data_IF_348526417080
#
_entry.id   IF_348526417080
#
_cell.length_a   1.000
_cell.length_b   1.000
_cell.length_c   1.000
_cell.angle_alpha   90.00
_cell.angle_beta   90.00
_cell.angle_gamma   90.00
#
_symmetry.space_group_name_H-M   'P 1'
#
loop_
_entity.id
_entity.type
_entity.pdbx_description
1 polymer ?
#
# COMPACT_ATOMS: atom_id res chain seq x y z
N UNK A 1 8.88 8.12 -12.29
CA UNK A 1 8.52 6.98 -12.36
C UNK A 1 7.69 6.27 -10.90
N UNK A 2 6.79 6.01 -10.85
CA UNK A 2 5.98 5.37 -9.40
C UNK A 2 6.23 4.15 -9.64
N UNK A 3 6.61 3.37 -8.63
CA UNK A 3 6.81 1.60 -8.37
C UNK A 3 5.26 1.22 -7.46
N UNK A 4 4.90 0.30 -7.55
CA UNK A 4 3.92 -0.59 -6.46
C UNK A 4 4.47 -0.55 -5.28
N UNK A 5 5.87 -1.21 -5.43
CA UNK A 5 6.58 -1.48 -4.12
C UNK A 5 6.75 -0.37 -2.79
N UNK A 6 7.75 0.73 -3.37
CA UNK A 6 7.50 1.53 -2.49
C UNK A 6 6.19 1.62 -1.39
N UNK A 7 5.04 2.32 -2.12
CA UNK A 7 3.52 3.06 -1.62
C UNK A 7 3.72 1.40 -0.90
N UNK A 8 3.75 0.12 -1.26
CA UNK A 8 3.35 -0.71 -0.37
C UNK A 8 4.16 -0.35 0.84
N UNK A 9 5.08 -0.45 1.11
CA UNK A 9 6.08 -0.42 2.35
C UNK A 9 5.52 0.84 3.19
N UNK A 10 5.59 1.89 2.65
CA UNK A 10 5.19 3.22 3.27
C UNK A 10 3.66 3.17 3.72
N UNK A 11 2.77 2.34 3.08
CA UNK A 11 1.64 2.00 4.04
C UNK A 11 1.87 1.07 5.25
N UNK A 12 2.32 -0.06 4.85
CA UNK A 12 3.26 -0.88 6.22
C UNK A 12 3.98 0.00 7.15
N UNK A 13 4.73 0.97 6.77
CA UNK A 13 5.71 1.80 8.02
C UNK A 13 4.95 2.75 8.37
N UNK A 14 4.17 3.43 7.86
CA UNK A 14 3.43 4.36 8.40
C UNK A 14 2.37 4.15 9.44
N UNK A 15 1.28 2.94 9.50
CA UNK A 15 0.59 2.43 9.72
C UNK A 15 1.14 1.85 11.18
N UNK A 16 2.58 1.02 11.12
CA UNK A 16 3.30 0.42 12.18
C UNK A 16 3.48 1.35 13.03
N UNK A 17 4.24 2.62 12.27
CA UNK A 17 4.29 3.60 13.36
C UNK A 17 3.27 4.20 14.26
N UNK A 18 2.00 4.52 13.54
CA UNK A 18 1.02 5.12 14.17
C UNK A 18 0.20 3.98 15.59
N UNK A 19 0.81 2.86 15.35
CA UNK A 19 0.19 1.73 16.12
C UNK A 19 1.28 1.83 17.50
N UNK A 20 2.33 1.95 16.83
CA UNK A 20 3.58 2.33 18.30
C UNK A 20 3.04 3.92 19.29
N UNK A 21 3.10 4.28 18.15
CA UNK A 21 3.13 5.93 18.60
C UNK A 21 2.11 6.74 18.91
N UNK A 22 0.77 6.15 18.32
CA UNK A 22 -0.35 6.84 17.97
C UNK A 22 -0.16 8.36 17.96
N UNK A 23 1.00 8.26 17.26
CA UNK A 23 1.02 9.96 16.42
C UNK A 23 0.19 10.60 15.42
N UNK A 24 -0.80 11.49 15.89
CA UNK A 24 -2.12 11.88 14.52
C UNK A 24 -1.34 11.86 12.80
N UNK A 25 -0.33 12.06 12.89
CA UNK A 25 0.36 12.80 11.60
C UNK A 25 0.52 11.41 10.81
N UNK A 26 0.92 10.39 11.90
CA UNK A 26 1.69 9.39 10.61
C UNK A 26 0.49 8.37 10.27
N UNK A 27 -0.75 8.74 10.58
CA UNK A 27 -2.11 8.10 10.75
C UNK A 27 -2.37 8.95 9.11
N UNK A 28 -2.07 10.16 9.16
CA UNK A 28 -2.89 11.41 8.45
C UNK A 28 -1.89 11.15 7.06
N UNK A 29 -0.50 10.63 7.25
CA UNK A 29 0.46 10.25 6.16
C UNK A 29 0.34 8.72 5.17
N UNK A 30 -0.38 7.75 6.32
CA UNK A 30 -0.70 6.57 5.91
C UNK A 30 -2.33 6.43 5.01
N UNK A 31 -2.94 7.90 5.05
CA UNK A 31 -4.37 8.10 4.31
C UNK A 31 -4.12 8.87 3.22
N UNK A 32 -3.16 9.24 3.50
CA UNK A 32 -2.85 10.25 1.80
C UNK A 32 -2.12 9.28 1.16
N UNK A 33 -1.31 8.06 1.46
CA UNK A 33 -0.40 6.93 0.62
C UNK A 33 -1.32 6.42 0.10
N UNK A 34 -2.20 5.57 1.44
CA UNK A 34 -3.56 4.76 0.89
C UNK A 34 -4.57 5.32 0.02
N UNK A 35 -4.62 6.49 -0.29
CA UNK A 35 -5.79 6.82 -0.98
C UNK A 35 -4.81 7.27 -2.58
N UNK A 36 -3.45 7.34 -2.83
CA UNK A 36 -2.73 7.47 -3.85
C UNK A 36 -2.64 6.24 -4.45
N UNK A 37 -2.59 4.92 -3.43
CA UNK A 37 -2.06 3.43 -3.84
C UNK A 37 -3.49 2.72 -4.67
N UNK A 38 -4.34 3.07 -3.62
CA UNK A 38 -5.98 2.70 -3.94
C UNK A 38 -6.45 3.40 -5.49
N UNK A 39 -5.88 4.25 -5.69
CA UNK A 39 -6.53 5.32 -6.71
C UNK A 39 -5.95 4.68 -7.81
N UNK A 40 -4.56 4.56 -8.14
CA UNK A 40 -3.67 3.96 -9.27
C UNK A 40 -2.89 3.19 -9.65
N UNK A 41 -2.88 2.29 -8.25
CA UNK A 41 -2.08 0.83 -8.98
C UNK A 41 -3.35 -0.37 -9.03
N UNK A 42 -4.33 -1.04 -8.45
CA UNK A 42 -5.15 -1.56 -8.56
C UNK A 42 -5.61 -1.31 -9.72
N UNK A 43 -5.99 -2.48 -10.18
CA UNK A 43 -6.18 -2.74 -12.12
C UNK A 43 -8.00 -3.70 -11.56
N UNK A 44 -9.10 -3.00 -11.40
CA UNK A 44 -10.56 -3.11 -10.75
C UNK A 44 -10.83 -4.10 -12.40
N UNK A 45 -10.32 -4.42 -13.09
CA UNK A 45 -10.71 -5.09 -14.56
C UNK A 45 -10.44 -6.96 -14.32
N UNK A 46 -8.69 -6.63 -14.42
CA UNK A 46 -8.38 -8.06 -14.49
C UNK A 46 -7.74 -8.30 -13.17
N UNK A 47 -8.25 -7.74 -11.69
CA UNK A 47 -7.34 -7.77 -10.08
C UNK A 47 -6.28 -7.68 -10.19
N UNK A 48 -5.48 -7.58 -9.31
CA UNK A 48 -4.31 -7.20 -8.93
C UNK A 48 -3.71 -6.02 -9.19
N UNK A 49 -2.08 -5.42 -8.72
CA UNK A 49 -2.03 -4.22 -9.06
C UNK A 49 -1.12 -4.15 -9.96
N UNK A 50 -0.97 -2.87 -11.22
CA UNK A 50 0.08 -2.47 -11.84
C UNK A 50 1.52 -2.37 -10.92
N UNK A 51 2.30 -2.80 -11.80
CA UNK A 51 3.67 -1.96 -11.17
C UNK A 51 4.25 -0.88 -11.22
N UNK A 52 3.64 -0.63 -12.48
CA UNK A 52 4.63 0.72 -12.93
C UNK A 52 3.86 2.03 -13.84
N UNK A 53 3.97 2.87 -13.26
CA UNK A 53 3.42 4.23 -13.46
C UNK A 53 4.27 5.16 -13.99
N UNK A 54 4.16 6.14 -14.70
CA UNK A 54 4.43 7.58 -15.10
C UNK A 54 4.48 8.18 -13.67
N UNK A 55 4.64 9.38 -13.93
CA UNK A 55 5.39 10.03 -13.01
C UNK A 55 3.91 11.30 -12.76
N UNK A 56 2.97 10.98 -13.64
CA UNK A 56 1.54 11.57 -13.72
C UNK A 56 0.64 10.56 -13.05
N UNK A 57 1.17 9.33 -12.51
CA UNK A 57 0.71 7.85 -12.08
C UNK A 57 -0.62 7.58 -12.78
N UNK A 58 -0.38 7.45 -14.59
CA UNK A 58 -0.95 6.90 -15.75
C UNK A 58 -0.13 5.31 -15.81
N UNK A 59 -0.44 4.48 -15.73
CA UNK A 59 -0.03 3.14 -16.28
C UNK A 59 1.05 3.17 -17.52
N UNK A 60 2.43 2.74 -17.15
CA UNK A 60 3.69 3.04 -17.90
C UNK A 60 3.89 1.36 -18.73
N UNK A 61 3.57 0.24 -17.28
CA UNK A 61 3.30 -1.15 -18.12
C UNK A 61 2.59 -1.94 -17.43
N UNK A 62 1.88 -2.69 -18.10
CA UNK A 62 0.80 -3.58 -18.00
C UNK A 62 0.52 -4.58 -17.25
N UNK A 63 1.93 -5.48 -17.40
CA UNK A 63 2.12 -6.74 -16.63
C UNK A 63 1.91 -6.80 -15.29
N UNK A 64 1.33 -7.69 -14.97
CA UNK A 64 1.29 -8.05 -13.33
C UNK A 64 2.02 -8.66 -12.26
N UNK A 65 3.22 -9.37 -13.13
CA UNK A 65 4.40 -10.34 -12.65
C UNK A 65 5.45 -10.27 -13.72
N UNK A 66 6.19 -9.82 -13.31
CA UNK A 66 7.56 -9.74 -14.39
C UNK A 66 9.39 -10.35 -13.04
N UNK A 67 10.23 -10.12 -14.07
CA UNK A 67 11.40 -10.01 -13.39
C UNK A 67 11.88 -9.87 -11.36
N UNK A 68 10.86 -8.65 -11.42
CA UNK A 68 11.31 -7.75 -10.52
C UNK A 68 9.89 -7.95 -9.90
N UNK A 69 8.35 -8.15 -10.18
CA UNK A 69 7.32 -8.22 -9.28
C UNK A 69 6.93 -9.57 -9.20
N UNK A 70 6.20 -10.25 -8.32
CA UNK A 70 5.84 -11.19 -7.88
C UNK A 70 5.12 -11.08 -6.62
N UNK A 71 4.34 -12.54 -6.36
CA UNK A 71 3.57 -12.41 -5.25
C UNK A 71 3.90 -12.26 -3.77
N UNK A 72 4.31 -11.43 -3.53
CA UNK A 72 5.32 -10.56 -2.34
C UNK A 72 4.80 -9.38 -1.73
N UNK A 73 4.94 -8.44 -2.38
CA UNK A 73 4.83 -7.02 -1.94
C UNK A 73 3.13 -6.67 -1.56
N UNK A 74 2.49 -6.91 -2.72
CA UNK A 74 0.78 -6.80 -2.40
C UNK A 74 0.55 -7.55 -1.76
N UNK A 75 0.32 -8.54 -1.72
CA UNK A 75 -0.21 -9.94 -0.22
C UNK A 75 -0.01 -9.46 1.09
N UNK A 76 1.79 -9.40 1.03
CA UNK A 76 2.29 -8.77 2.52
C UNK A 76 1.40 -7.68 2.92
N UNK A 77 1.79 -6.40 2.08
CA UNK A 77 1.36 -5.58 2.99
C UNK A 77 -0.34 -5.58 3.08
N UNK A 78 -1.20 -5.62 2.68
CA UNK A 78 -2.32 -6.00 2.64
C UNK A 78 -2.65 -6.61 3.76
N UNK A 79 -2.37 -7.97 4.00
CA UNK A 79 -1.90 -8.96 5.45
C UNK A 79 -2.13 -8.16 5.90
N UNK A 80 -0.87 -7.51 6.50
CA UNK A 80 0.12 -6.48 7.27
C UNK A 80 -0.72 -5.20 7.69
N UNK A 81 -0.86 -4.76 6.70
CA UNK A 81 -2.25 -3.50 7.28
C UNK A 81 -3.62 -4.08 7.95
N UNK A 82 -4.42 -4.98 7.43
CA UNK A 82 -5.35 -5.49 7.82
C UNK A 82 -5.09 -6.53 9.78
N UNK A 83 -3.74 -6.93 9.69
CA UNK A 83 -3.57 -7.61 11.30
C UNK A 83 -3.38 -5.87 12.04
N UNK A 84 -2.80 -5.30 11.67
CA UNK A 84 -2.20 -3.97 12.38
C UNK A 84 -3.56 -3.16 12.48
N UNK A 85 -4.80 -3.33 11.81
CA UNK A 85 -5.83 -2.53 11.95
C UNK A 85 -6.83 -3.44 12.98
N UNK A 86 -6.27 -4.69 12.72
CA UNK A 86 -7.28 -5.70 13.71
C UNK A 86 -6.98 -5.64 14.89
N UNK A 87 -5.53 -5.61 14.89
CA UNK A 87 -5.05 -5.21 16.73
C UNK A 87 -5.49 -4.21 16.74
N UNK A 88 -5.19 -3.22 16.42
CA UNK A 88 -5.85 -1.75 17.04
C UNK A 88 -7.10 -1.50 17.19
N UNK A 89 -8.22 -2.14 16.72
CA UNK A 89 -9.95 -2.29 16.59
C UNK A 89 -9.85 -3.07 17.51
N UNK A 90 -9.22 -3.88 18.42
CA UNK A 90 -9.44 -4.75 19.17
C UNK A 90 -8.83 -4.35 20.78
N UNK A 91 -8.17 -3.68 20.91
CA UNK A 91 -7.44 -3.10 22.05
C UNK A 91 -7.88 -1.70 22.06
N UNK A 92 -9.43 -1.30 22.05
CA UNK A 92 -10.03 -0.09 22.53
C UNK A 92 -10.39 0.06 23.95
N UNK A 93 -8.53 0.63 24.65
CA UNK A 93 -8.74 0.71 26.25
C UNK A 93 -9.22 2.29 25.87
#
# INVERSE_FOLDING_TARGET
>A
MKLWWPHCEALIAFLMAYSHTREPALLHRFSEVFEYTFKHFPDAQKGEWFGYLTQEGKVALDFKGGPFKGFFHVPRCLYMCERILDDMLANKD
#
